data_IF_873571500521
#
_entry.id   IF_873571500521
#
_cell.length_a   1.000
_cell.length_b   1.000
_cell.length_c   1.000
_cell.angle_alpha   90.00
_cell.angle_beta   90.00
_cell.angle_gamma   90.00
#
_symmetry.space_group_name_H-M   'P 1'
#
loop_
_entity.id
_entity.type
_entity.pdbx_description
1 polymer ?
#
# COMPACT_ATOMS: atom_id res chain seq x y z
N UNK A 1 7.20 -38.17 42.85
CA UNK A 1 8.14 -36.77 41.84
C UNK A 1 6.86 -35.49 42.24
N UNK A 2 6.75 -35.29 43.38
CA UNK A 2 5.61 -33.68 43.63
C UNK A 2 5.76 -32.87 42.75
N UNK A 3 5.53 -32.50 41.80
CA UNK A 3 5.47 -31.11 41.09
C UNK A 3 4.54 -29.89 41.62
N UNK A 4 5.54 -29.44 42.29
CA UNK A 4 5.04 -28.18 42.95
C UNK A 4 3.68 -27.06 42.55
N UNK A 5 2.78 -27.77 43.30
CA UNK A 5 1.40 -26.80 42.29
C UNK A 5 1.98 -25.18 42.48
N UNK A 6 2.37 -24.65 42.93
CA UNK A 6 2.77 -23.21 43.36
C UNK A 6 3.55 -22.89 41.38
N UNK A 7 4.41 -23.56 41.25
CA UNK A 7 5.39 -23.33 40.02
C UNK A 7 4.29 -23.97 38.82
N UNK A 8 3.44 -24.71 39.01
CA UNK A 8 2.54 -25.18 38.03
C UNK A 8 1.71 -24.25 37.55
N UNK A 9 1.14 -23.40 38.56
CA UNK A 9 0.13 -22.32 38.38
C UNK A 9 1.16 -21.05 37.87
N UNK A 10 2.16 -20.71 38.04
CA UNK A 10 2.86 -19.70 37.62
C UNK A 10 3.38 -20.06 35.99
N UNK A 11 3.39 -21.02 35.75
CA UNK A 11 3.71 -21.33 34.62
C UNK A 11 2.39 -20.85 33.88
N UNK A 12 1.11 -21.92 34.14
CA UNK A 12 0.25 -21.73 33.60
C UNK A 12 -0.27 -20.23 33.34
N UNK A 13 -0.13 -19.50 34.20
CA UNK A 13 -1.00 -18.24 33.75
C UNK A 13 -0.05 -17.30 32.88
N UNK A 14 1.93 -17.89 33.07
CA UNK A 14 2.89 -17.02 32.36
C UNK A 14 2.22 -17.50 30.80
N UNK A 15 1.67 -18.66 30.08
CA UNK A 15 1.14 -19.05 29.26
C UNK A 15 0.00 -18.55 28.85
N UNK A 16 -0.87 -18.37 29.47
CA UNK A 16 -2.16 -17.50 29.24
C UNK A 16 -1.76 -15.92 28.83
N UNK A 17 -0.79 -15.78 29.55
CA UNK A 17 -0.16 -13.91 29.06
C UNK A 17 0.14 -13.98 27.96
N UNK A 18 1.00 -15.10 27.58
CA UNK A 18 2.03 -15.42 26.27
C UNK A 18 0.66 -15.25 24.89
N UNK A 19 0.13 -16.00 25.17
CA UNK A 19 -1.28 -16.46 24.18
C UNK A 19 -1.82 -14.95 24.07
N UNK A 20 -2.80 -14.50 25.01
CA UNK A 20 -3.38 -12.84 25.19
C UNK A 20 -2.20 -11.90 23.86
N UNK A 21 -0.87 -11.99 24.36
CA UNK A 21 -0.21 -11.03 23.57
C UNK A 21 0.08 -11.54 21.76
N UNK A 22 -0.42 -12.79 22.11
CA UNK A 22 -0.16 -13.03 20.68
C UNK A 22 -1.07 -12.81 19.72
N UNK A 23 -2.61 -13.38 20.57
CA UNK A 23 -3.59 -12.77 19.67
C UNK A 23 -4.29 -11.27 20.04
N UNK A 24 -3.51 -10.60 20.33
CA UNK A 24 -3.43 -9.03 20.37
C UNK A 24 -3.02 -8.39 19.52
N UNK A 25 -1.85 -9.16 19.27
CA UNK A 25 -0.41 -9.01 18.20
C UNK A 25 -1.15 -9.00 16.71
N UNK A 26 -1.94 -10.19 16.59
CA UNK A 26 -2.22 -10.84 14.73
C UNK A 26 -2.84 -10.03 14.60
N UNK A 27 -2.32 -9.45 13.15
CA UNK A 27 -3.53 -8.87 12.06
C UNK A 27 -4.72 -9.43 12.11
N UNK A 28 -5.82 -8.58 11.60
CA UNK A 28 -7.09 -9.34 11.18
C UNK A 28 -7.05 -9.47 9.75
N UNK A 29 -7.65 -10.53 9.58
CA UNK A 29 -7.70 -11.53 8.51
C UNK A 29 -8.70 -10.89 7.31
N UNK A 30 -8.91 -9.96 6.30
CA UNK A 30 -10.05 -9.73 5.92
C UNK A 30 -10.35 -9.81 4.65
N UNK A 31 -9.46 -11.09 4.17
CA UNK A 31 -8.80 -11.80 2.49
C UNK A 31 -8.93 -10.98 1.50
N UNK A 32 -10.46 -11.02 1.10
CA UNK A 32 -11.02 -10.35 0.01
C UNK A 32 -12.01 -9.16 0.14
N UNK A 33 -12.52 -8.86 1.35
CA UNK A 33 -13.39 -8.34 2.06
C UNK A 33 -12.79 -7.05 2.44
N UNK A 34 -12.88 -5.74 1.16
CA UNK A 34 -12.25 -4.97 1.54
C UNK A 34 -13.15 -3.95 2.57
N UNK A 35 -14.94 -3.99 2.72
CA UNK A 35 -15.29 -3.23 3.44
C UNK A 35 -14.67 -3.79 5.07
N UNK A 36 -14.74 -5.15 5.38
CA UNK A 36 -13.61 -5.61 6.85
C UNK A 36 -12.63 -4.72 7.14
N UNK A 37 -11.74 -4.10 5.93
CA UNK A 37 -10.20 -4.09 6.01
C UNK A 37 -10.91 -2.25 6.20
N UNK A 38 -11.04 -2.01 5.88
CA UNK A 38 -12.23 -0.09 5.73
C UNK A 38 -12.46 0.36 7.01
N UNK A 39 -12.80 -0.82 7.96
CA UNK A 39 -13.23 -0.42 9.11
C UNK A 39 -12.39 -0.39 9.69
N UNK A 40 -11.47 -1.52 9.72
CA UNK A 40 -9.73 -1.64 10.65
C UNK A 40 -9.27 -0.23 10.01
N UNK A 41 -9.23 0.31 8.97
CA UNK A 41 -8.41 1.56 8.47
C UNK A 41 -8.98 2.28 9.29
N UNK A 42 -10.25 2.80 9.66
CA UNK A 42 -10.57 4.08 10.40
C UNK A 42 -10.26 4.05 12.05
N UNK A 43 -10.31 2.83 12.48
CA UNK A 43 -9.57 2.91 13.69
C UNK A 43 -8.19 2.65 14.31
N UNK A 44 -7.86 2.57 12.57
CA UNK A 44 -5.96 2.14 12.76
C UNK A 44 -6.07 0.51 13.54
N UNK A 45 -6.47 0.06 13.55
CA UNK A 45 -6.50 -1.24 14.01
C UNK A 45 -5.65 -2.31 13.46
N UNK A 46 -5.06 -3.25 13.53
CA UNK A 46 -4.31 -4.28 12.89
C UNK A 46 -5.11 -5.11 11.65
N UNK A 47 -4.75 -5.09 10.59
CA UNK A 47 -6.13 -5.86 9.70
C UNK A 47 -5.38 -5.71 8.62
N UNK A 48 -5.36 -7.00 7.05
CA UNK A 48 -4.86 -7.03 6.02
C UNK A 48 -5.91 -7.68 5.00
N UNK A 49 -5.66 -7.37 3.84
CA UNK A 49 -6.58 -7.47 2.58
C UNK A 49 -5.87 -7.51 1.26
N UNK A 50 -6.21 -8.72 0.70
CA UNK A 50 -5.82 -8.81 -1.19
C UNK A 50 -6.89 -8.03 -1.71
N UNK A 51 -7.06 -7.84 -2.42
CA UNK A 51 -7.92 -6.82 -3.69
C UNK A 51 -7.72 -6.70 -4.53
N UNK A 52 -8.35 -6.76 -5.62
CA UNK A 52 -8.24 -6.60 -7.38
C UNK A 52 -9.14 -5.50 -7.51
N UNK A 53 -8.24 -4.17 -7.90
CA UNK A 53 -8.12 -2.91 -8.86
C UNK A 53 -7.91 -3.09 -10.50
N UNK A 54 -8.25 -2.64 -11.18
CA UNK A 54 -7.99 -2.56 -12.32
C UNK A 54 -7.43 -3.63 -13.01
N UNK A 55 -7.90 -4.93 -12.69
CA UNK A 55 -7.21 -6.41 -12.86
C UNK A 55 -5.91 -6.31 -12.40
N UNK A 56 -5.70 -5.62 -11.04
CA UNK A 56 -4.43 -5.01 -10.57
C UNK A 56 -4.83 -5.94 -9.33
N UNK A 57 -3.42 -6.73 -8.53
CA UNK A 57 -4.07 -7.46 -7.47
C UNK A 57 -3.01 -6.77 -6.68
N UNK A 58 -3.49 -5.95 -5.27
CA UNK A 58 -2.68 -5.40 -4.03
C UNK A 58 -3.06 -5.99 -2.87
N UNK A 59 -2.09 -5.79 -1.96
CA UNK A 59 -1.86 -6.49 -1.00
C UNK A 59 -2.53 -4.83 -0.37
N UNK A 60 -3.15 -4.84 0.85
CA UNK A 60 -3.09 -3.88 2.09
C UNK A 60 -2.63 -3.92 3.47
N UNK A 61 -2.14 -3.65 4.11
CA UNK A 61 -1.82 -3.93 5.51
C UNK A 61 -1.73 -2.74 6.62
N UNK A 62 -2.80 -2.88 7.68
CA UNK A 62 -2.53 -1.97 8.79
C UNK A 62 -1.47 -2.43 9.56
N UNK A 63 -0.28 -1.44 9.93
CA UNK A 63 0.67 -1.67 10.38
C UNK A 63 0.51 -1.48 12.28
N UNK A 64 0.32 -0.06 12.35
CA UNK A 64 0.02 0.67 13.65
C UNK A 64 -0.28 2.12 13.68
N UNK A 65 -1.14 2.43 14.46
CA UNK A 65 -1.26 4.01 14.34
C UNK A 65 0.36 4.52 15.40
N UNK A 66 0.48 5.61 14.88
CA UNK A 66 1.83 6.41 14.83
C UNK A 66 1.31 8.26 15.28
N UNK A 67 1.54 8.77 16.54
CA UNK A 67 0.70 10.04 16.39
C UNK A 67 -1.00 10.06 16.17
N UNK A 68 -0.89 10.42 15.46
CA UNK A 68 -2.84 10.99 14.88
C UNK A 68 -2.32 10.13 13.58
N UNK A 69 -1.68 9.52 13.37
CA UNK A 69 -1.62 8.59 11.20
C UNK A 69 -1.74 7.19 11.91
N UNK A 70 -2.31 7.07 10.67
CA UNK A 70 -2.28 5.28 10.60
C UNK A 70 -1.47 5.03 9.65
N UNK A 71 -0.57 4.25 10.04
CA UNK A 71 0.88 3.92 8.96
C UNK A 71 -0.03 2.27 8.09
N UNK A 72 0.10 2.47 7.12
CA UNK A 72 -0.60 1.33 5.46
C UNK A 72 0.45 0.81 5.00
N UNK A 73 0.99 -0.36 5.29
CA UNK A 73 1.27 -1.02 4.21
C UNK A 73 1.03 -1.06 2.47
N UNK A 74 1.45 -0.86 1.42
CA UNK A 74 0.60 -1.16 0.08
C UNK A 74 1.74 -1.88 -0.80
N UNK A 75 1.08 -3.08 -1.12
CA UNK A 75 2.10 -4.26 -2.37
C UNK A 75 1.17 -3.90 -3.39
N UNK A 76 1.73 -4.39 -4.27
CA UNK A 76 1.71 -4.56 -5.87
C UNK A 76 1.51 -5.60 -6.08
N UNK A 77 0.83 -6.83 -5.52
CA UNK A 77 1.22 -8.27 -5.80
C UNK A 77 1.58 -8.65 -7.43
N UNK A 78 0.21 -7.94 -8.31
CA UNK A 78 0.50 -8.18 -9.60
C UNK A 78 -0.08 -7.12 -10.26
N UNK A 79 0.45 -6.81 -11.48
CA UNK A 79 -0.40 -5.88 -12.21
C UNK A 79 -1.05 -6.59 -13.34
N UNK A 80 -1.70 -5.81 -13.68
CA UNK A 80 -2.97 -6.59 -14.95
C UNK A 80 -2.30 -7.74 -15.93
N UNK A 81 -2.78 -8.59 -16.59
CA UNK A 81 -1.94 -9.41 -18.21
C UNK A 81 -1.38 -8.22 -19.26
N UNK A 82 -2.46 -7.28 -19.45
CA UNK A 82 -2.43 -6.30 -20.37
C UNK A 82 -1.06 -5.29 -20.30
N UNK A 83 -0.68 -5.34 -18.91
CA UNK A 83 0.82 -4.39 -19.23
C UNK A 83 1.78 -5.20 -19.46
N UNK A 84 2.77 -4.14 -19.88
CA UNK A 84 4.18 -4.52 -20.57
C UNK A 84 4.83 -5.26 -19.73
N UNK A 85 5.61 -6.05 -20.05
CA UNK A 85 5.88 -6.81 -19.28
C UNK A 85 7.21 -6.05 -18.47
N UNK A 86 8.10 -5.00 -18.67
CA UNK A 86 8.84 -3.79 -18.46
C UNK A 86 8.02 -3.51 -17.42
N UNK A 87 6.94 -2.92 -17.80
CA UNK A 87 6.26 -2.94 -16.04
C UNK A 87 6.11 -3.32 -15.21
N UNK A 88 5.58 -4.74 -15.43
CA UNK A 88 5.38 -5.80 -14.69
C UNK A 88 6.90 -6.38 -13.49
N UNK A 89 7.77 -6.11 -14.23
CA UNK A 89 9.27 -6.47 -13.69
C UNK A 89 9.47 -5.00 -12.59
N UNK A 90 8.86 -3.54 -13.27
CA UNK A 90 9.11 -2.25 -12.58
C UNK A 90 8.47 -2.31 -11.20
N UNK A 91 7.08 -3.14 -11.33
CA UNK A 91 6.12 -2.15 -10.15
C UNK A 91 5.37 -3.38 -9.16
N UNK A 92 5.99 -4.70 -9.66
CA UNK A 92 5.36 -6.03 -9.40
C UNK A 92 6.18 -6.26 -7.76
N UNK A 93 5.97 -6.55 -6.94
CA UNK A 93 5.99 -7.19 -5.94
C UNK A 93 6.75 -5.72 -4.93
N UNK A 94 6.61 -5.29 -5.19
CA UNK A 94 6.78 -3.55 -4.73
C UNK A 94 6.33 -3.28 -3.63
N UNK A 95 6.54 -2.62 -2.48
CA UNK A 95 5.84 -1.77 -1.76
C UNK A 95 5.98 -0.43 -1.21
N UNK A 96 4.65 0.02 -0.42
CA UNK A 96 4.82 1.65 -0.14
C UNK A 96 4.39 1.72 1.41
N UNK A 97 4.95 2.44 2.11
CA UNK A 97 4.48 2.67 3.91
C UNK A 97 3.62 4.04 3.58
N UNK A 98 2.77 4.50 3.62
CA UNK A 98 1.75 5.64 3.59
C UNK A 98 1.19 5.55 5.31
N UNK A 99 1.49 7.35 5.92
CA UNK A 99 1.24 7.64 6.82
C UNK A 99 -0.64 8.48 6.96
N UNK A 100 -1.27 7.98 7.14
CA UNK A 100 -2.33 8.59 6.25
C UNK A 100 -2.59 9.63 7.69
N UNK A 101 -3.33 10.71 8.10
CA UNK A 101 -3.70 11.30 8.70
C UNK A 101 -5.18 10.82 8.84
N UNK A 102 -5.66 10.62 10.75
CA UNK A 102 -6.78 10.10 10.79
C UNK A 102 -8.03 10.68 10.04
N UNK A 103 -7.79 11.98 10.36
CA UNK A 103 -9.02 13.07 9.59
C UNK A 103 -9.04 12.78 8.74
N UNK A 104 -7.95 12.63 7.68
CA UNK A 104 -8.34 12.20 6.25
C UNK A 104 -9.21 10.98 5.83
N UNK A 105 -8.95 10.02 7.08
CA UNK A 105 -9.43 8.64 6.73
C UNK A 105 -11.09 8.75 7.05
N UNK A 106 -11.53 9.30 8.42
CA UNK A 106 -12.80 10.02 8.67
C UNK A 106 -13.26 10.32 7.78
N UNK A 107 -12.77 11.44 6.24
CA UNK A 107 -13.84 11.80 5.33
C UNK A 107 -14.04 10.90 3.87
N UNK A 108 -13.18 10.14 3.81
CA UNK A 108 -12.62 9.53 2.70
C UNK A 108 -11.93 8.13 2.70
N UNK A 109 -12.43 6.99 2.08
CA UNK A 109 -12.18 5.92 2.27
C UNK A 109 -10.98 5.65 1.14
N UNK A 110 -10.05 4.77 1.80
CA UNK A 110 -8.85 4.79 1.60
C UNK A 110 -8.45 4.60 -0.29
N UNK A 111 -9.27 4.15 -0.64
CA UNK A 111 -9.00 3.74 -1.96
C UNK A 111 -9.81 4.85 -3.08
N UNK A 112 -10.47 6.31 -2.59
CA UNK A 112 -11.30 7.16 -2.73
C UNK A 112 -10.08 8.44 -2.73
N UNK A 113 -8.70 8.23 -1.61
CA UNK A 113 -7.96 9.23 -1.25
C UNK A 113 -6.88 9.92 -2.79
N UNK A 114 -7.50 10.72 -3.20
CA UNK A 114 -6.56 11.40 -4.81
C UNK A 114 -5.26 11.72 -4.86
N UNK A 115 -4.86 11.64 -3.47
CA UNK A 115 -3.42 12.55 -3.44
C UNK A 115 -2.80 11.12 -2.45
N UNK A 116 -2.99 9.71 -2.66
CA UNK A 116 -2.56 9.06 -1.92
C UNK A 116 -1.03 9.15 -1.45
N UNK A 117 0.31 9.27 -2.65
CA UNK A 117 1.02 9.44 -3.01
C UNK A 117 2.04 9.80 -2.15
N UNK A 118 0.92 11.56 -1.93
CA UNK A 118 1.69 12.81 -0.77
C UNK A 118 1.80 12.03 0.69
N UNK A 119 1.46 11.04 1.08
CA UNK A 119 1.16 10.36 2.15
C UNK A 119 2.25 9.06 2.09
N UNK A 120 2.82 8.67 0.92
CA UNK A 120 3.44 7.33 1.08
C UNK A 120 4.88 7.54 0.63
N UNK A 121 5.86 6.73 1.04
CA UNK A 121 7.27 6.38 1.13
C UNK A 121 7.34 5.23 0.24
N UNK A 122 8.61 4.79 -0.05
CA UNK A 122 9.20 3.36 -0.96
C UNK A 122 9.06 3.07 -2.47
N UNK A 123 9.48 1.74 -2.05
CA UNK A 123 9.82 1.77 -3.86
C UNK A 123 8.85 1.60 -4.47
N UNK A 124 7.57 1.34 -4.01
CA UNK A 124 6.62 1.57 -5.12
C UNK A 124 6.32 2.84 -5.86
N UNK A 125 5.85 3.86 -4.43
CA UNK A 125 6.11 4.86 -5.25
C UNK A 125 7.36 5.70 -5.89
N UNK A 126 8.68 5.34 -5.85
CA UNK A 126 9.81 5.69 -6.24
C UNK A 126 9.59 5.33 -7.83
N UNK A 127 9.44 3.87 -8.11
CA UNK A 127 9.03 3.14 -9.30
C UNK A 127 7.59 3.49 -10.14
N UNK A 128 6.61 4.22 -9.98
CA UNK A 128 5.21 4.88 -10.39
C UNK A 128 6.25 5.97 -10.69
N UNK A 129 6.53 6.83 -10.03
CA UNK A 129 7.40 7.89 -10.14
C UNK A 129 7.91 7.86 -11.33
N UNK A 130 8.81 6.73 -11.67
CA UNK A 130 10.15 6.75 -12.14
C UNK A 130 9.61 6.65 -13.76
N UNK A 131 8.31 5.32 -13.70
CA UNK A 131 7.62 5.09 -15.07
C UNK A 131 6.74 6.23 -15.45
N UNK A 132 6.09 7.25 -14.79
CA UNK A 132 5.17 8.28 -15.06
C UNK A 132 6.33 9.12 -15.73
N UNK A 133 7.45 9.40 -15.22
CA UNK A 133 8.55 10.85 -15.89
C UNK A 133 9.08 9.68 -17.22
N UNK A 134 9.55 8.66 -17.38
CA UNK A 134 9.70 8.03 -18.82
C UNK A 134 8.63 8.03 -19.74
N UNK A 135 7.31 7.78 -19.21
CA UNK A 135 6.14 8.02 -19.92
C UNK A 135 6.28 9.62 -20.81
N UNK A 136 6.20 10.54 -19.59
CA UNK A 136 6.13 11.90 -19.86
C UNK A 136 7.16 12.47 -21.17
N UNK A 137 8.23 11.73 -20.87
CA UNK A 137 9.38 11.96 -21.54
C UNK A 137 9.46 11.74 -23.15
N UNK A 138 8.64 10.10 -23.09
CA UNK A 138 8.49 9.81 -24.15
C UNK A 138 7.42 10.62 -25.51
N UNK A 139 5.99 10.86 -24.86
CA UNK A 139 5.42 11.62 -25.04
C UNK A 139 5.69 12.91 -25.28
N UNK A 140 6.73 13.98 -24.80
CA UNK A 140 7.70 15.15 -25.08
C UNK A 140 8.18 15.11 -26.37
N UNK A 141 8.88 14.34 -26.34
CA UNK A 141 10.17 14.05 -27.24
C UNK A 141 9.36 13.27 -29.09
N UNK A 142 8.28 12.55 -28.59
CA UNK A 142 7.53 12.17 -30.36
C UNK A 142 7.08 13.21 -30.33
N UNK A 143 6.29 14.21 -29.48
CA UNK A 143 5.78 15.79 -30.10
C UNK A 143 6.51 16.74 -30.32
N UNK A 144 7.77 16.63 -30.32
CA UNK A 144 9.08 18.14 -30.07
C UNK A 144 9.23 17.78 -32.12
N UNK A 145 9.32 16.79 -32.50
CA UNK A 145 9.49 16.73 -33.54
C UNK A 145 8.83 17.16 -34.41
N UNK A 146 7.58 16.92 -34.32
CA UNK A 146 6.07 17.49 -35.81
C UNK A 146 6.47 19.44 -35.24
N UNK A 147 6.38 19.48 -34.17
CA UNK A 147 6.68 21.06 -33.60
C UNK A 147 7.32 21.53 -34.27
N UNK A 148 8.81 21.26 -34.11
CA UNK A 148 9.78 21.81 -34.84
C UNK A 148 9.65 22.11 -36.29
N UNK A 149 9.11 20.90 -36.94
CA UNK A 149 9.14 20.65 -38.46
C UNK A 149 7.92 21.88 -38.83
N UNK A 150 7.12 22.38 -38.19
CA UNK A 150 5.74 23.16 -38.54
C UNK A 150 6.31 24.71 -37.90
N UNK A 151 7.41 25.12 -36.89
CA UNK A 151 8.12 26.35 -36.54
C UNK A 151 8.81 26.71 -37.95
N UNK A 152 9.68 25.83 -38.62
CA UNK A 152 10.71 25.70 -39.20
C UNK A 152 9.64 25.93 -41.13
N UNK A 153 8.63 25.09 -41.62
CA UNK A 153 7.93 25.66 -42.72
C UNK A 153 7.47 26.49 -42.39
N UNK A 154 6.80 27.58 -41.13
CA UNK A 154 6.16 28.78 -40.94
C UNK A 154 7.24 30.00 -41.33
N UNK A 155 8.47 29.87 -41.05
CA UNK A 155 9.68 31.05 -41.02
C UNK A 155 10.36 31.23 -42.48
N UNK A 156 10.01 30.56 -43.38
CA UNK A 156 10.18 30.67 -44.74
C UNK A 156 9.23 31.33 -45.17
N UNK A 157 8.45 31.97 -45.11
CA UNK A 157 8.06 33.15 -45.79
C UNK A 157 9.09 34.43 -45.78
#
# INVERSE_FOLDING_TARGET
MFVNKKKVSVLILLIILLIVVIVINTPSNCKNDYYCFNDHVLECSKAKVTTVKDNSTYYYEVLSKKDDNCIVKVQLVKLSDSQSNDLKKALEGKSMLCSIPSSTLEIKDIKSISNLNDFCSGQLKEAILEVTIQKLYDVVVDNIGPIAAQIRNSTKL
#
